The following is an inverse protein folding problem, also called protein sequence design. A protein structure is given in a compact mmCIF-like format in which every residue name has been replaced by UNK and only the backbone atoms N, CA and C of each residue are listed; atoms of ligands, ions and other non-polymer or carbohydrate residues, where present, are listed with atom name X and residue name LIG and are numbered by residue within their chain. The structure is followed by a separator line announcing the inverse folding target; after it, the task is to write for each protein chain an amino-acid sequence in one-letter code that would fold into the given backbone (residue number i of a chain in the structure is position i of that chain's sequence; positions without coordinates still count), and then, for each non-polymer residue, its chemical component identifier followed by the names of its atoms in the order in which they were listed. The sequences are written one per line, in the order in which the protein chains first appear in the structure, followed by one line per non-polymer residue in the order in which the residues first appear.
data_IF_193193602250
#
_entry.id   IF_193193602250
#
_cell.length_a   1.000
_cell.length_b   1.000
_cell.length_c   1.000
_cell.angle_alpha   90.00
_cell.angle_beta   90.00
_cell.angle_gamma   90.00
#
_symmetry.space_group_name_H-M   'P 1'
#
loop_
_entity.id
_entity.type
_entity.pdbx_description
1 polymer ?
#
# COMPACT_ATOMS: atom_id res chain seq x y z
N UNK A 1 41.29 32.08 -12.82
CA UNK A 1 41.85 32.18 -11.44
C UNK A 1 40.47 31.89 -10.76
N UNK A 2 40.68 31.41 -9.71
CA UNK A 2 39.38 30.77 -8.88
C UNK A 2 39.64 32.44 -7.43
N UNK A 3 38.17 32.28 -7.00
CA UNK A 3 38.37 33.17 -5.86
C UNK A 3 39.44 32.87 -4.11
N UNK A 4 39.75 31.40 -4.39
CA UNK A 4 40.76 31.42 -3.35
C UNK A 4 42.15 31.73 -4.05
N UNK A 5 42.26 31.87 -5.11
CA UNK A 5 43.79 32.50 -6.04
C UNK A 5 43.71 34.06 -6.07
N UNK A 6 42.33 34.66 -5.88
CA UNK A 6 42.31 35.76 -5.75
C UNK A 6 42.40 36.70 -4.25
N UNK A 7 41.88 36.16 -3.82
CA UNK A 7 42.11 36.06 -2.08
C UNK A 7 43.78 36.22 -1.41
N UNK A 8 44.38 34.68 -1.71
CA UNK A 8 45.48 34.44 -1.53
C UNK A 8 46.43 35.74 -1.85
N UNK A 9 46.45 35.84 -3.49
CA UNK A 9 47.53 37.00 -4.41
C UNK A 9 47.13 38.69 -3.66
N UNK A 10 45.69 38.70 -2.99
CA UNK A 10 45.42 39.97 -2.29
C UNK A 10 45.82 39.71 -0.74
N UNK A 11 46.73 38.69 -0.29
CA UNK A 11 47.13 38.56 0.83
C UNK A 11 46.57 38.35 2.31
N UNK A 12 45.07 37.80 1.71
CA UNK A 12 44.31 37.68 2.83
C UNK A 12 44.62 35.62 3.03
N UNK A 13 44.67 35.66 4.44
CA UNK A 13 44.61 34.31 5.13
C UNK A 13 43.25 33.15 4.44
N UNK A 14 43.72 31.91 3.46
CA UNK A 14 42.34 31.13 3.26
C UNK A 14 42.77 29.92 3.81
N UNK A 15 41.67 29.66 4.91
CA UNK A 15 41.34 28.31 5.68
C UNK A 15 40.72 27.42 5.09
N UNK A 16 41.24 26.12 4.42
CA UNK A 16 40.48 25.35 4.40
C UNK A 16 39.34 24.57 5.41
N UNK A 17 38.10 24.42 5.43
CA UNK A 17 37.06 23.89 5.83
C UNK A 17 36.64 22.61 4.94
N UNK A 18 36.15 21.93 5.51
CA UNK A 18 35.48 20.73 5.20
C UNK A 18 33.73 21.28 4.47
N UNK A 19 33.45 20.19 3.13
CA UNK A 19 32.45 20.58 2.50
C UNK A 19 31.65 19.44 2.54
N UNK A 20 30.63 19.57 1.30
CA UNK A 20 29.61 18.78 0.79
C UNK A 20 29.89 18.36 -0.18
N UNK A 21 29.93 17.16 -0.92
CA UNK A 21 30.18 16.53 -2.11
C UNK A 21 28.97 17.24 -3.30
N UNK A 22 27.92 17.45 -2.78
CA UNK A 22 26.97 18.04 -2.91
C UNK A 22 26.40 19.72 -3.09
N UNK A 23 27.43 20.47 -2.65
CA UNK A 23 27.78 21.26 -3.30
C UNK A 23 28.41 21.76 -4.25
N UNK A 24 27.57 21.56 -5.45
CA UNK A 24 28.20 21.36 -7.03
C UNK A 24 28.35 22.77 -7.30
N UNK A 25 29.62 23.49 -7.75
CA UNK A 25 29.35 24.91 -8.71
C UNK A 25 29.20 24.46 -10.05
N UNK A 26 27.89 25.01 -10.73
CA UNK A 26 27.72 24.56 -12.09
C UNK A 26 28.57 25.82 -12.54
N UNK A 27 29.77 25.03 -13.26
CA UNK A 27 30.25 26.05 -14.70
C UNK A 27 30.74 25.48 -15.50
N UNK A 28 30.21 24.00 -16.11
CA UNK A 28 30.33 23.38 -17.68
C UNK A 28 28.83 23.08 -17.72
N UNK A 29 28.17 22.96 -18.77
CA UNK A 29 27.17 22.50 -19.34
C UNK A 29 26.78 20.63 -18.80
N UNK A 30 27.67 19.82 -18.55
CA UNK A 30 27.77 18.04 -17.81
C UNK A 30 27.15 18.30 -16.73
N UNK A 31 27.46 19.72 -15.94
CA UNK A 31 27.18 19.95 -14.24
C UNK A 31 25.99 20.15 -14.32
N UNK A 32 25.05 20.38 -14.92
CA UNK A 32 23.26 20.40 -14.66
C UNK A 32 23.05 19.14 -14.70
N UNK A 33 23.84 17.98 -15.55
CA UNK A 33 22.90 16.99 -15.13
C UNK A 33 23.32 16.42 -14.12
N UNK A 34 24.47 16.62 -13.91
CA UNK A 34 25.03 16.41 -12.34
C UNK A 34 24.07 16.43 -11.20
N UNK A 35 23.70 17.72 -11.35
CA UNK A 35 23.30 18.77 -10.00
C UNK A 35 21.91 18.14 -9.92
N UNK A 36 20.96 17.74 -11.52
CA UNK A 36 19.43 17.26 -11.46
C UNK A 36 19.97 15.66 -10.78
N UNK A 37 20.82 14.85 -11.10
CA UNK A 37 21.51 13.71 -10.60
C UNK A 37 20.73 13.91 -8.50
N UNK A 38 21.85 14.91 -8.14
CA UNK A 38 21.69 14.97 -7.22
C UNK A 38 20.63 15.43 -6.26
N UNK A 39 20.01 16.03 -7.02
CA UNK A 39 18.58 16.91 -6.95
C UNK A 39 17.69 15.82 -6.53
N UNK A 40 17.20 14.93 -7.64
CA UNK A 40 16.80 13.50 -7.81
C UNK A 40 16.73 12.41 -6.39
N UNK A 41 18.28 12.11 -6.16
CA UNK A 41 18.33 11.34 -5.22
C UNK A 41 17.66 12.14 -3.64
N UNK A 42 18.35 13.77 -3.62
CA UNK A 42 17.83 13.95 -2.59
C UNK A 42 16.44 13.81 -2.36
N UNK A 43 15.12 14.26 -3.49
CA UNK A 43 14.18 14.17 -3.09
C UNK A 43 13.43 12.53 -3.51
N UNK A 44 14.38 11.68 -3.20
CA UNK A 44 14.27 10.09 -3.06
C UNK A 44 14.47 9.98 -1.70
N UNK A 45 15.56 10.44 -1.41
CA UNK A 45 15.59 10.17 0.20
C UNK A 45 14.52 10.55 1.47
N UNK A 46 13.87 11.55 0.61
CA UNK A 46 13.04 11.99 1.52
C UNK A 46 11.47 11.97 1.29
N UNK A 47 11.01 11.37 0.24
CA UNK A 47 9.84 11.31 -0.70
C UNK A 47 8.87 10.16 0.54
N UNK A 48 7.82 10.56 1.01
CA UNK A 48 7.29 9.52 0.98
C UNK A 48 6.56 8.53 0.13
N UNK A 49 6.68 7.40 -0.05
CA UNK A 49 6.20 7.04 -1.38
C UNK A 49 4.83 6.34 -0.74
N UNK A 50 3.82 7.29 -1.28
CA UNK A 50 2.11 7.21 -0.48
C UNK A 50 1.56 6.55 -1.85
N UNK A 51 0.51 5.42 -1.62
CA UNK A 51 0.19 4.46 -2.42
C UNK A 51 -1.32 4.62 -1.98
N UNK A 52 -2.10 4.57 -2.97
CA UNK A 52 -3.43 4.23 -2.68
C UNK A 52 -4.01 2.90 -3.63
N UNK A 53 -4.83 2.22 -3.22
CA UNK A 53 -5.66 1.21 -4.11
C UNK A 53 -7.12 1.04 -3.78
N UNK A 54 -7.62 0.46 -4.54
CA UNK A 54 -9.12 0.47 -5.33
C UNK A 54 -9.53 -1.21 -4.63
N UNK A 55 -10.34 -1.83 -4.44
CA UNK A 55 -10.62 -2.69 -4.43
C UNK A 55 -12.02 -3.26 -4.47
N UNK A 56 -13.02 -3.76 -5.39
CA UNK A 56 -14.36 -4.50 -5.47
C UNK A 56 -14.25 -5.74 -5.66
N UNK A 57 -15.50 -6.11 -4.80
CA UNK A 57 -16.09 -7.30 -5.00
C UNK A 57 -17.12 -8.01 -4.89
N UNK A 58 -18.06 -8.84 -5.76
CA UNK A 58 -19.06 -9.06 -5.83
C UNK A 58 -19.42 -10.43 -5.30
N UNK A 59 -20.46 -11.25 -4.80
CA UNK A 59 -21.03 -12.13 -4.33
C UNK A 59 -22.62 -12.19 -4.44
N UNK A 60 -23.06 -13.41 -5.36
CA UNK A 60 -24.44 -13.49 -5.55
C UNK A 60 -24.75 -14.40 -3.78
N UNK A 61 -26.14 -13.90 -3.82
CA UNK A 61 -26.54 -15.29 -2.48
C UNK A 61 -27.02 -16.46 -3.17
N UNK A 62 -26.59 -17.48 -1.90
CA UNK A 62 -27.16 -18.88 -2.51
C UNK A 62 -27.30 -19.41 -1.01
N UNK A 63 -27.52 -21.08 -1.11
CA UNK A 63 -28.26 -21.49 0.26
C UNK A 63 -26.83 -20.74 1.31
N UNK A 64 -27.82 -20.88 2.45
CA UNK A 64 -26.49 -20.60 3.15
C UNK A 64 -27.60 -20.15 4.56
N UNK A 65 -27.16 -20.24 5.89
CA UNK A 65 -27.98 -19.44 6.88
C UNK A 65 -26.90 -18.81 7.95
N UNK A 66 -26.12 -18.03 7.16
CA UNK A 66 -25.13 -16.29 7.93
C UNK A 66 -24.46 -16.29 6.13
N UNK A 67 -24.37 -14.79 6.11
CA UNK A 67 -23.11 -14.36 5.51
C UNK A 67 -22.12 -13.81 6.18
N UNK A 68 -20.81 -14.04 5.97
CA UNK A 68 -19.71 -13.44 6.27
C UNK A 68 -19.51 -12.31 5.62
N UNK A 69 -19.06 -10.98 6.70
CA UNK A 69 -18.76 -9.44 5.99
C UNK A 69 -17.80 -9.04 6.93
N UNK A 70 -16.24 -8.67 6.71
CA UNK A 70 -15.59 -8.02 7.04
C UNK A 70 -15.18 -8.90 8.81
N UNK A 71 -15.13 -10.28 8.51
CA UNK A 71 -15.26 -11.06 9.70
C UNK A 71 -16.88 -11.83 10.60
N UNK A 72 -17.11 -10.87 10.28
CA UNK A 72 -18.47 -10.78 10.95
C UNK A 72 -19.44 -12.11 10.75
N UNK A 73 -19.61 -12.81 11.15
CA UNK A 73 -20.98 -13.76 10.88
C UNK A 73 -22.53 -13.56 11.19
N UNK A 74 -23.21 -12.71 9.84
CA UNK A 74 -24.32 -12.26 10.48
C UNK A 74 -25.38 -13.25 10.13
N UNK A 75 -26.37 -13.75 11.19
CA UNK A 75 -27.27 -14.88 10.84
C UNK A 75 -28.57 -14.23 9.53
N UNK A 76 -28.35 -14.98 8.73
CA UNK A 76 -29.53 -14.62 6.84
C UNK A 76 -30.23 -15.80 7.00
N UNK A 77 -30.62 -15.60 6.04
CA UNK A 77 -31.39 -16.92 5.44
C UNK A 77 -31.08 -17.44 4.01
N UNK A 78 -29.64 -17.17 3.73
CA UNK A 78 -29.24 -17.38 2.44
C UNK A 78 -27.91 -17.12 2.74
N UNK A 79 -26.64 -17.62 2.33
CA UNK A 79 -25.21 -17.59 2.02
C UNK A 79 -25.00 -16.86 1.60
N UNK A 80 -23.51 -16.22 1.08
CA UNK A 80 -22.94 -15.77 0.07
C UNK A 80 -22.06 -17.18 -0.91
N UNK A 81 -21.79 -17.19 -2.13
CA UNK A 81 -21.68 -17.76 -3.04
C UNK A 81 -20.42 -17.48 -3.32
N UNK A 82 -19.26 -17.94 -3.37
CA UNK A 82 -17.32 -18.23 -3.09
C UNK A 82 -17.05 -19.02 -3.21
N UNK A 83 -15.47 -19.04 -3.56
CA UNK A 83 -14.52 -20.25 -3.54
C UNK A 83 -14.14 -20.19 -2.23
N UNK A 84 -14.08 -19.39 -1.38
CA UNK A 84 -13.46 -19.39 0.49
C UNK A 84 -15.04 -18.91 1.03
N UNK A 85 -14.93 -18.70 2.44
CA UNK A 85 -15.86 -17.82 2.99
C UNK A 85 -17.01 -17.12 2.21
N UNK A 86 -16.53 -16.39 1.15
CA UNK A 86 -17.11 -15.39 0.24
C UNK A 86 -17.21 -14.02 0.83
N UNK A 87 -16.41 -13.58 1.90
CA UNK A 87 -16.49 -12.76 2.79
C UNK A 87 -16.24 -11.13 1.78
N UNK A 88 -17.20 -10.60 1.04
CA UNK A 88 -16.86 -9.48 -0.06
C UNK A 88 -15.74 -8.15 0.43
N UNK A 89 -16.69 -7.88 2.16
CA UNK A 89 -15.45 -6.90 2.52
C UNK A 89 -14.08 -6.94 2.76
N UNK A 90 -13.71 -8.56 3.19
CA UNK A 90 -12.46 -8.62 2.66
C UNK A 90 -11.64 -8.79 1.99
N UNK A 91 -12.45 -9.26 1.07
CA UNK A 91 -11.77 -9.98 -0.47
C UNK A 91 -11.54 -8.55 -0.82
N UNK A 92 -12.58 -7.39 -0.88
CA UNK A 92 -12.17 -5.81 -1.86
C UNK A 92 -11.05 -5.50 -1.37
N UNK A 93 -10.66 -5.51 0.36
CA UNK A 93 -10.11 -4.36 0.95
C UNK A 93 -8.59 -5.06 0.56
N UNK A 94 -8.52 -6.54 0.32
CA UNK A 94 -7.28 -7.68 0.03
C UNK A 94 -7.20 -7.06 -1.43
N UNK A 95 -7.74 -7.22 -2.25
CA UNK A 95 -7.27 -6.36 -3.94
C UNK A 95 -7.27 -4.72 -3.74
N UNK A 96 -7.70 -4.39 -2.70
CA UNK A 96 -6.90 -2.91 -2.78
C UNK A 96 -5.42 -2.82 -2.27
N UNK A 97 -5.21 -3.81 -1.20
CA UNK A 97 -4.01 -3.66 -1.11
C UNK A 97 -2.68 -4.37 -2.24
N UNK A 98 -2.99 -5.30 -2.65
CA UNK A 98 -2.32 -6.03 -4.15
C UNK A 98 -2.61 -5.27 -4.89
N UNK A 99 -3.72 -4.06 -5.41
CA UNK A 99 -3.93 -3.38 -6.37
C UNK A 99 -2.74 -1.93 -5.93
N UNK A 100 -2.52 -1.67 -4.82
CA UNK A 100 -1.46 -0.46 -4.06
C UNK A 100 -0.31 -0.45 -4.04
N UNK A 101 0.07 -2.12 -4.07
CA UNK A 101 1.28 -2.71 -4.53
C UNK A 101 2.07 -2.89 -5.45
N UNK A 102 0.81 -3.06 -6.49
CA UNK A 102 0.87 -3.47 -7.93
C UNK A 102 1.11 -4.95 -8.33
N UNK A 103 1.06 -5.84 -7.16
CA UNK A 103 1.27 -7.29 -6.77
C UNK A 103 -0.16 -8.47 -7.10
N UNK A 104 -1.20 -7.64 -8.48
CA UNK A 104 -1.99 -8.63 -8.90
C UNK A 104 -3.33 -8.23 -7.68
N UNK A 105 -3.46 -9.43 -7.86
CA UNK A 105 -5.29 -9.99 -7.00
C UNK A 105 -5.30 -10.75 -5.78
N UNK A 106 -6.37 -11.16 -5.31
CA UNK A 106 -6.39 -12.82 -4.57
C UNK A 106 -6.39 -13.83 -5.45
N UNK A 107 -6.65 -13.79 -6.73
CA UNK A 107 -6.51 -15.09 -7.46
C UNK A 107 -5.32 -15.19 -8.22
N UNK A 108 -4.07 -14.43 -7.87
CA UNK A 108 -3.06 -14.28 -8.58
C UNK A 108 -2.42 -15.17 -7.76
N UNK A 109 -2.28 -14.82 -6.04
CA UNK A 109 -1.23 -15.41 -5.55
C UNK A 109 -2.71 -16.68 -4.42
N UNK A 110 -3.43 -16.53 -4.74
CA UNK A 110 -4.70 -18.12 -4.53
C UNK A 110 -5.42 -18.30 -5.48
N UNK A 111 -5.06 -19.44 -6.24
CA UNK A 111 -5.53 -19.81 -7.50
C UNK A 111 -6.55 -20.26 -7.09
N UNK A 112 -8.11 -19.72 -7.52
CA UNK A 112 -9.13 -20.87 -7.45
C UNK A 112 -9.10 -22.19 -7.81
N UNK A 113 -7.94 -22.34 -9.04
CA UNK A 113 -8.07 -23.66 -9.52
C UNK A 113 -6.81 -24.74 -8.18
N UNK A 114 -6.70 -24.29 -6.91
CA UNK A 114 -5.90 -24.56 -5.94
C UNK A 114 -7.14 -25.33 -4.97
N UNK A 115 -7.10 -26.91 -4.85
CA UNK A 115 -8.08 -27.35 -3.79
C UNK A 115 -8.12 -27.09 -2.02
N UNK A 116 -6.78 -26.47 -1.97
CA UNK A 116 -6.37 -25.78 -0.42
C UNK A 116 -7.39 -24.83 -0.17
N UNK A 117 -7.39 -23.98 -1.56
CA UNK A 117 -7.87 -22.37 -0.79
C UNK A 117 -9.79 -22.32 -0.53
N UNK A 118 -10.05 -24.12 -0.94
CA UNK A 118 -11.43 -24.10 -1.07
C UNK A 118 -12.33 -23.98 0.32
N UNK A 119 -13.12 -23.16 0.65
CA UNK A 119 -13.67 -22.85 1.73
C UNK A 119 -12.46 -21.88 2.97
N UNK A 120 -11.63 -21.59 2.30
CA UNK A 120 -10.56 -20.83 3.18
C UNK A 120 -11.04 -19.42 3.66
N UNK A 121 -11.09 -19.36 5.26
CA UNK A 121 -10.89 -18.29 5.66
C UNK A 121 -10.62 -16.87 5.10
N UNK A 122 -11.32 -16.03 4.74
CA UNK A 122 -10.85 -14.27 3.79
C UNK A 122 -9.68 -13.92 4.36
N UNK A 123 -9.79 -13.31 5.86
CA UNK A 123 -9.04 -13.51 6.71
C UNK A 123 -7.36 -13.94 6.19
N UNK A 124 -7.35 -15.03 5.69
CA UNK A 124 -5.95 -15.65 5.63
C UNK A 124 -5.51 -14.85 4.37
N UNK A 125 -6.09 -14.66 3.44
CA UNK A 125 -6.14 -13.68 2.18
C UNK A 125 -5.38 -12.48 2.88
N UNK A 126 -6.13 -11.59 3.51
CA UNK A 126 -6.02 -10.24 3.83
C UNK A 126 -4.63 -10.48 4.65
N UNK A 127 -4.25 -11.47 5.69
CA UNK A 127 -3.33 -11.03 6.63
C UNK A 127 -1.65 -10.85 5.79
N UNK A 128 -2.05 -11.98 4.22
CA UNK A 128 -1.38 -12.41 3.19
C UNK A 128 -0.71 -10.79 2.80
N UNK A 129 -2.14 -10.05 2.08
CA UNK A 129 -1.38 -9.23 2.17
C UNK A 129 -1.15 -7.86 2.60
N UNK A 130 -1.18 -7.88 3.58
CA UNK A 130 -1.11 -7.01 4.90
C UNK A 130 0.49 -7.56 5.16
N UNK A 131 0.99 -8.77 5.18
CA UNK A 131 2.49 -8.96 5.62
C UNK A 131 2.99 -8.61 4.21
N UNK A 132 2.64 -8.81 3.16
CA UNK A 132 3.40 -8.22 1.70
C UNK A 132 3.57 -6.71 1.78
N UNK A 133 2.30 -6.03 2.26
CA UNK A 133 2.41 -4.79 2.17
C UNK A 133 3.63 -4.56 3.16
N UNK A 134 3.97 -5.04 4.85
CA UNK A 134 4.74 -4.71 5.45
C UNK A 134 6.56 -5.04 4.98
N UNK A 135 6.20 -6.37 4.19
CA UNK A 135 7.67 -6.84 4.31
C UNK A 135 8.33 -5.79 2.81
N UNK A 136 7.70 -5.12 1.91
CA UNK A 136 7.69 -4.34 0.99
C UNK A 136 8.07 -2.68 1.77
N UNK A 137 8.04 -2.41 2.62
CA UNK A 137 8.19 -1.34 3.64
C UNK A 137 7.26 -0.27 3.81
N UNK A 138 5.95 -0.58 3.48
CA UNK A 138 4.72 -0.13 3.66
C UNK A 138 3.91 -0.22 4.78
N UNK A 139 3.53 0.83 5.20
CA UNK A 139 2.24 0.76 6.34
C UNK A 139 1.15 0.84 6.00
N UNK A 140 0.09 0.51 6.12
CA UNK A 140 -1.30 0.52 6.01
C UNK A 140 -2.43 1.45 6.92
N UNK A 141 -2.47 2.48 6.85
CA UNK A 141 -2.93 3.89 7.49
C UNK A 141 -4.43 3.85 7.43
N UNK A 142 -4.89 3.87 6.43
CA UNK A 142 -6.23 4.02 6.70
C UNK A 142 -6.83 2.72 5.78
N UNK A 143 -7.86 2.26 5.93
CA UNK A 143 -8.52 1.53 4.72
C UNK A 143 -10.62 2.10 5.08
N UNK A 144 -10.99 2.42 3.79
CA UNK A 144 -12.05 2.53 3.98
C UNK A 144 -12.60 1.60 2.95
N UNK A 145 -14.43 0.81 3.84
CA UNK A 145 -14.82 -0.11 2.94
C UNK A 145 -16.12 0.18 3.34
N UNK A 146 -16.91 -0.07 1.92
CA UNK A 146 -18.18 0.66 1.59
C UNK A 146 -19.19 -1.13 1.36
N UNK A 147 -20.08 -1.58 2.14
CA UNK A 147 -21.00 -2.46 1.67
C UNK A 147 -22.31 -2.12 1.93
N UNK A 148 -22.53 -2.81 0.29
CA UNK A 148 -23.69 -2.65 -0.78
C UNK A 148 -24.85 -3.85 -0.81
N UNK A 149 -25.95 -3.69 0.04
CA UNK A 149 -26.39 -4.65 -0.11
C UNK A 149 -28.21 -4.53 0.13
N UNK A 150 -28.82 -5.54 0.01
CA UNK A 150 -30.58 -5.41 -0.31
C UNK A 150 -30.64 -5.63 1.00
N UNK A 151 -30.38 -6.52 1.58
CA UNK A 151 -30.89 -7.30 3.10
C UNK A 151 -29.62 -7.36 3.40
N UNK A 152 -29.84 -7.55 4.85
CA UNK A 152 -29.03 -7.60 6.35
C UNK A 152 -28.76 -6.19 6.52
N UNK A 153 -28.97 -5.76 7.36
CA UNK A 153 -28.68 -4.18 7.77
C UNK A 153 -27.17 -4.28 8.68
N UNK A 154 -26.56 -3.96 8.00
CA UNK A 154 -24.81 -3.73 8.21
C UNK A 154 -24.53 -2.92 9.62
N UNK A 155 -24.93 -1.70 9.60
CA UNK A 155 -25.03 -0.57 10.67
C UNK A 155 -25.00 -0.50 11.69
N UNK A 156 -25.64 -1.67 12.69
CA UNK A 156 -25.54 -2.02 13.83
C UNK A 156 -24.10 -3.34 14.15
N UNK A 157 -23.33 -3.98 12.92
CA UNK A 157 -22.86 -4.77 12.94
C UNK A 157 -21.25 -3.82 12.98
N UNK A 158 -21.14 -2.47 12.51
CA UNK A 158 -20.26 -2.22 11.94
C UNK A 158 -19.01 -2.02 13.01
N UNK A 159 -19.29 -1.65 14.29
CA UNK A 159 -18.11 -1.67 15.51
C UNK A 159 -17.10 -3.08 15.68
N UNK A 160 -18.04 -4.31 15.66
CA UNK A 160 -17.65 -5.51 15.45
C UNK A 160 -16.54 -5.46 14.45
N UNK A 161 -17.12 -5.30 12.75
CA UNK A 161 -16.47 -5.56 11.59
C UNK A 161 -15.47 -4.74 11.76
N UNK A 162 -14.95 -3.18 12.37
CA UNK A 162 -14.07 -2.73 12.49
C UNK A 162 -13.08 -3.19 13.24
N UNK A 163 -13.46 -4.09 14.21
CA UNK A 163 -12.91 -4.65 15.25
C UNK A 163 -11.86 -5.85 14.91
N UNK A 164 -12.78 -6.41 14.11
CA UNK A 164 -12.20 -7.98 13.43
C UNK A 164 -11.21 -7.15 12.14
N UNK A 165 -11.25 -6.38 11.74
CA UNK A 165 -10.89 -6.42 10.10
C UNK A 165 -9.23 -4.80 10.67
N UNK A 166 -9.00 -4.87 12.10
CA UNK A 166 -7.88 -4.13 12.42
C UNK A 166 -6.34 -4.99 12.95
#
# INVERSE_FOLDING_TARGET
ADDVAVARAAGLDVAIVEGDERNLKITHPDDFARAAQILTAQHREGAMDIRTGNGFDVHRFGPGDHVMLCGVALPFDRGLQGHSDADVGMHAVTDAIYGALAEGDIGTHFPPSDPQWKGAPSETFLAHACALARTRGFEITHVDCTLVCEATKVGPHATAMRAEMA
#
